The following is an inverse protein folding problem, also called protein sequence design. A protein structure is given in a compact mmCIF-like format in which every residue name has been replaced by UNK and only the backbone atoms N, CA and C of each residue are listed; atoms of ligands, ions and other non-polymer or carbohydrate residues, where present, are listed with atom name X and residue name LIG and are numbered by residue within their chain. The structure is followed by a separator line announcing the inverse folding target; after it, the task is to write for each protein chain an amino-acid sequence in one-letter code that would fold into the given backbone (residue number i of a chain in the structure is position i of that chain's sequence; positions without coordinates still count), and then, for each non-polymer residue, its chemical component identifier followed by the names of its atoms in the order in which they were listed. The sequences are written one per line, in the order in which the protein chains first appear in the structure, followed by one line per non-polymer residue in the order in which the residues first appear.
data_IF_305883541187
#
_entry.id   IF_305883541187
#
_cell.length_a   1.000
_cell.length_b   1.000
_cell.length_c   1.000
_cell.angle_alpha   90.00
_cell.angle_beta   90.00
_cell.angle_gamma   90.00
#
_symmetry.space_group_name_H-M   'P 1'
#
loop_
_entity.id
_entity.type
_entity.pdbx_description
1 polymer ?
#
# COMPACT_ATOMS: atom_id res chain seq x y z
N UNK A 1 -12.57 4.89 -27.31
CA UNK A 1 -11.03 4.41 -27.38
C UNK A 1 -11.02 2.40 -27.35
N UNK A 2 -11.77 1.52 -26.48
CA UNK A 2 -11.27 0.90 -26.17
C UNK A 2 -11.70 -0.21 -27.30
N UNK A 3 -13.33 0.25 -28.28
CA UNK A 3 -13.49 -0.70 -29.31
C UNK A 3 -12.73 -0.46 -30.29
N UNK A 4 -11.89 0.48 -30.35
CA UNK A 4 -10.91 0.58 -31.80
C UNK A 4 -9.64 0.91 -31.09
N UNK A 5 -8.88 -0.10 -30.24
CA UNK A 5 -8.09 0.10 -29.90
C UNK A 5 -6.94 1.53 -29.82
N UNK A 6 -7.73 2.18 -29.71
CA UNK A 6 -6.72 3.34 -29.50
C UNK A 6 -5.64 3.41 -28.08
N UNK A 7 -4.60 4.05 -28.21
CA UNK A 7 -3.91 4.21 -27.13
C UNK A 7 -4.33 5.24 -26.10
N UNK A 8 -4.67 4.29 -24.92
CA UNK A 8 -4.65 5.43 -23.85
C UNK A 8 -4.15 5.92 -23.22
N UNK A 9 -2.83 5.73 -23.45
CA UNK A 9 -1.90 7.38 -23.06
C UNK A 9 -2.01 8.71 -23.88
N UNK A 10 -3.19 8.81 -24.76
CA UNK A 10 -3.28 9.75 -25.69
C UNK A 10 -4.22 10.41 -24.73
N UNK A 11 -5.39 9.70 -23.81
CA UNK A 11 -6.34 10.38 -22.69
C UNK A 11 -5.68 11.37 -21.70
N UNK A 12 -3.85 11.18 -21.64
CA UNK A 12 -3.37 12.12 -20.77
C UNK A 12 -2.77 13.37 -21.72
N UNK A 13 -2.09 12.66 -22.41
CA UNK A 13 -1.59 13.43 -23.74
C UNK A 13 -1.86 14.92 -24.25
N UNK A 14 -3.57 14.27 -24.61
CA UNK A 14 -4.31 15.52 -25.71
C UNK A 14 -4.51 16.54 -24.74
N UNK A 15 -5.01 16.75 -23.32
CA UNK A 15 -4.83 17.94 -22.81
C UNK A 15 -4.73 17.73 -21.52
N UNK A 16 -3.30 17.54 -20.83
CA UNK A 16 -2.92 17.42 -19.71
C UNK A 16 -3.66 18.09 -18.69
N UNK A 17 -3.50 19.26 -18.61
CA UNK A 17 -4.50 20.24 -17.02
C UNK A 17 -5.57 20.11 -17.40
N UNK A 18 -6.38 19.62 -18.22
CA UNK A 18 -7.63 19.77 -17.79
C UNK A 18 -7.80 18.03 -17.44
N UNK A 19 -7.00 17.39 -18.21
CA UNK A 19 -6.79 15.93 -17.16
C UNK A 19 -6.46 15.67 -16.06
N UNK A 20 -5.43 16.78 -15.33
CA UNK A 20 -5.25 16.87 -13.77
C UNK A 20 -6.43 17.47 -12.99
N UNK A 21 -6.87 17.99 -13.69
CA UNK A 21 -7.72 18.90 -13.03
C UNK A 21 -8.95 18.15 -12.40
N UNK A 22 -9.39 16.87 -13.34
CA UNK A 22 -10.51 16.20 -13.27
C UNK A 22 -10.60 14.74 -13.41
N UNK A 23 -8.98 14.78 -12.71
CA UNK A 23 -9.01 13.13 -12.31
C UNK A 23 -9.46 12.85 -11.39
N UNK A 24 -9.84 13.31 -10.22
CA UNK A 24 -11.04 13.24 -9.18
C UNK A 24 -12.08 12.83 -9.63
N UNK A 25 -12.96 13.62 -10.52
CA UNK A 25 -14.47 12.76 -11.20
C UNK A 25 -14.12 11.79 -12.17
N UNK A 26 -13.06 11.39 -12.97
CA UNK A 26 -12.85 10.19 -13.13
C UNK A 26 -12.63 9.56 -12.41
N UNK A 27 -11.96 9.33 -11.30
CA UNK A 27 -11.92 8.11 -10.27
C UNK A 27 -13.27 7.84 -9.87
N UNK A 28 -13.69 9.36 -9.18
CA UNK A 28 -15.57 9.22 -8.43
C UNK A 28 -16.28 8.56 -9.43
N UNK A 29 -16.54 8.67 -10.88
CA UNK A 29 -17.67 8.61 -12.00
C UNK A 29 -17.16 7.03 -11.93
N UNK A 30 -16.16 6.51 -11.86
CA UNK A 30 -16.24 5.01 -12.43
C UNK A 30 -16.82 4.50 -11.78
N UNK A 31 -17.58 3.74 -12.22
CA UNK A 31 -18.03 2.36 -11.54
C UNK A 31 -17.11 0.78 -11.45
N UNK A 32 -16.35 0.82 -12.27
CA UNK A 32 -15.73 -0.52 -12.48
C UNK A 32 -14.13 -0.24 -12.59
N UNK A 33 -13.07 -1.27 -11.63
CA UNK A 33 -11.90 -0.42 -11.19
C UNK A 33 -11.19 -0.86 -12.84
N UNK A 34 -11.56 -1.63 -13.40
CA UNK A 34 -10.67 -2.42 -14.44
C UNK A 34 -10.24 -1.20 -15.79
N UNK A 35 -11.63 -0.29 -15.42
CA UNK A 35 -11.61 1.03 -16.33
C UNK A 35 -10.30 1.87 -16.26
N UNK A 36 -10.07 2.23 -15.12
CA UNK A 36 -9.19 2.38 -14.35
C UNK A 36 -7.48 2.12 -14.46
N UNK A 37 -7.73 0.29 -14.09
CA UNK A 37 -6.67 0.14 -14.33
C UNK A 37 -6.14 -0.18 -15.99
N UNK A 38 -7.11 -0.22 -16.74
CA UNK A 38 -6.61 -0.58 -18.59
C UNK A 38 -5.77 0.90 -18.75
N UNK A 39 -6.20 2.37 -18.06
CA UNK A 39 -5.68 3.69 -18.48
C UNK A 39 -4.43 3.44 -17.68
N UNK A 40 -3.80 3.02 -16.51
CA UNK A 40 -2.77 2.35 -15.96
C UNK A 40 -1.41 1.70 -16.32
N UNK A 41 -2.40 0.63 -17.06
CA UNK A 41 -1.12 -0.30 -17.65
C UNK A 41 -0.57 0.39 -19.22
N UNK A 42 -1.91 1.09 -19.55
CA UNK A 42 -1.12 1.97 -20.66
C UNK A 42 -0.31 3.09 -20.72
N UNK A 43 -0.26 3.90 -19.57
CA UNK A 43 0.20 5.01 -19.48
C UNK A 43 2.23 4.79 -19.39
N UNK A 44 2.97 5.68 -20.01
CA UNK A 44 4.40 5.11 -20.39
C UNK A 44 4.50 6.71 -20.59
N UNK A 45 5.97 6.87 -20.28
CA UNK A 45 6.42 8.52 -19.82
C UNK A 45 6.38 8.87 -21.64
N UNK A 46 6.65 8.17 -22.59
CA UNK A 46 6.48 8.93 -23.85
C UNK A 46 5.55 10.28 -24.35
N UNK A 47 5.57 11.06 -24.84
CA UNK A 47 4.26 12.09 -25.57
C UNK A 47 3.96 11.43 -26.62
N UNK A 48 2.91 11.18 -26.56
CA UNK A 48 2.14 10.53 -28.46
C UNK A 48 2.61 12.06 -29.49
N UNK A 49 3.08 11.48 -30.63
CA UNK A 49 3.47 12.30 -31.68
C UNK A 49 2.12 13.04 -32.26
N UNK A 50 1.00 12.41 -31.89
CA UNK A 50 -0.35 12.99 -32.45
C UNK A 50 -0.93 13.93 -31.50
N UNK A 51 -0.09 14.33 -30.63
CA UNK A 51 -1.17 15.40 -29.53
C UNK A 51 -0.01 16.27 -29.20
N UNK A 52 -0.80 17.87 -29.41
CA UNK A 52 -0.58 18.77 -29.01
C UNK A 52 0.02 19.55 -27.17
N UNK A 53 -0.47 18.60 -26.59
CA UNK A 53 -0.81 19.15 -24.77
C UNK A 53 1.24 19.16 -24.66
N UNK A 54 0.92 19.82 -23.84
CA UNK A 54 1.82 19.79 -22.38
C UNK A 54 3.03 18.68 -22.44
N UNK A 55 4.46 18.64 -22.31
CA UNK A 55 4.79 17.10 -22.12
C UNK A 55 5.16 17.08 -20.06
N UNK A 56 4.13 16.34 -19.60
CA UNK A 56 4.25 16.03 -17.96
C UNK A 56 5.45 15.39 -18.02
N UNK A 57 6.91 16.05 -16.90
CA UNK A 57 7.52 15.54 -16.22
C UNK A 57 7.33 14.06 -15.56
N UNK A 58 7.71 12.88 -15.79
CA UNK A 58 7.88 11.96 -14.77
C UNK A 58 5.66 11.22 -14.74
N UNK A 59 5.79 11.47 -16.10
CA UNK A 59 4.15 11.16 -15.92
C UNK A 59 3.82 10.29 -15.38
N UNK A 60 4.11 9.21 -15.74
CA UNK A 60 3.91 8.22 -15.08
C UNK A 60 3.57 7.66 -13.71
N UNK A 61 4.85 8.38 -12.80
CA UNK A 61 4.71 8.76 -11.39
C UNK A 61 4.02 9.74 -10.64
N UNK A 62 3.53 10.73 -11.80
CA UNK A 62 2.82 11.85 -11.70
C UNK A 62 1.17 11.43 -11.62
N UNK A 63 0.76 10.59 -12.81
CA UNK A 63 -0.37 10.27 -12.51
C UNK A 63 -0.77 9.16 -11.50
N UNK A 64 0.25 8.11 -11.47
CA UNK A 64 -0.25 7.06 -10.53
C UNK A 64 0.04 7.61 -8.88
N UNK A 65 0.47 8.55 -9.19
CA UNK A 65 0.52 9.31 -7.18
C UNK A 65 -1.37 9.88 -7.14
N UNK A 66 -1.49 10.58 -7.76
CA UNK A 66 -2.83 11.17 -8.15
C UNK A 66 -3.55 10.09 -7.95
N UNK A 67 -4.21 9.15 -8.77
CA UNK A 67 -4.85 7.85 -8.96
C UNK A 67 -5.24 7.36 -7.20
N UNK A 68 -3.80 7.20 -7.10
CA UNK A 68 -3.65 6.10 -5.97
C UNK A 68 -4.33 7.35 -4.46
N UNK A 69 -3.48 8.49 -4.29
CA UNK A 69 -3.95 9.19 -3.54
C UNK A 69 -5.95 10.03 -3.61
N UNK A 70 -6.67 9.66 -4.41
CA UNK A 70 -7.79 9.65 -5.14
C UNK A 70 -8.54 8.55 -4.45
N UNK A 71 -8.24 7.19 -4.78
CA UNK A 71 -8.60 6.19 -4.43
C UNK A 71 -8.45 5.99 -2.80
N UNK A 72 -7.67 6.39 -2.26
CA UNK A 72 -7.56 6.51 -0.60
C UNK A 72 -8.18 7.09 -0.25
N UNK A 73 -9.01 8.15 -0.67
CA UNK A 73 -9.90 9.38 -0.21
C UNK A 73 -11.04 8.93 -0.72
N UNK A 74 -11.40 8.49 -0.68
CA UNK A 74 -12.55 7.39 -1.33
C UNK A 74 -13.45 7.04 -0.10
N UNK A 75 -14.96 6.97 0.19
CA UNK A 75 -15.83 6.56 1.01
C UNK A 75 -15.39 4.83 1.28
N UNK A 76 -15.49 4.52 2.44
CA UNK A 76 -14.83 3.27 2.58
C UNK A 76 -15.30 1.95 1.70
N UNK A 77 -16.61 2.19 1.22
CA UNK A 77 -17.35 0.98 0.54
C UNK A 77 -17.29 1.53 -1.04
N UNK A 78 -16.60 2.39 -1.80
CA UNK A 78 -15.89 2.82 -2.84
C UNK A 78 -14.83 2.85 -2.52
N UNK A 79 -13.91 2.77 -1.78
CA UNK A 79 -12.77 2.65 -1.46
C UNK A 79 -12.12 1.26 -1.48
N UNK A 80 -13.09 0.44 -0.57
CA UNK A 80 -13.12 -1.61 -1.21
C UNK A 80 -13.21 -1.73 -2.37
N UNK A 81 -14.41 -1.16 -3.11
CA UNK A 81 -14.58 -1.63 -4.59
C UNK A 81 -13.14 -1.13 -4.82
N UNK A 82 -12.90 0.03 -5.31
CA UNK A 82 -11.88 0.87 -5.72
C UNK A 82 -10.20 0.49 -5.75
N UNK A 83 -9.52 -0.26 -4.64
CA UNK A 83 -8.70 -0.81 -4.17
C UNK A 83 -7.64 -1.27 -4.83
N UNK A 84 -8.17 -2.32 -5.48
CA UNK A 84 -6.99 -2.64 -7.09
C UNK A 84 -6.48 -1.68 -7.67
N UNK A 85 -6.72 -0.61 -8.33
CA UNK A 85 -6.62 0.43 -8.91
C UNK A 85 -5.41 1.65 -7.90
N UNK A 86 -5.50 1.49 -6.90
CA UNK A 86 -4.44 2.16 -6.20
C UNK A 86 -3.69 1.15 -5.79
N UNK A 87 -3.47 -0.34 -5.55
CA UNK A 87 -2.53 -1.04 -5.61
C UNK A 87 -1.94 -1.45 -7.17
N UNK A 88 -2.49 -1.10 -8.31
CA UNK A 88 -2.08 -1.21 -10.09
C UNK A 88 -1.19 0.09 -9.55
N UNK A 89 -1.81 1.14 -9.62
CA UNK A 89 -1.23 2.49 -9.50
C UNK A 89 0.83 2.33 -8.91
N UNK A 90 0.42 1.84 -7.18
CA UNK A 90 1.55 1.91 -6.84
C UNK A 90 2.92 0.73 -7.44
N UNK A 91 2.17 -0.30 -8.26
CA UNK A 91 3.15 -1.17 -8.92
C UNK A 91 3.33 -0.79 -10.27
N UNK A 92 2.63 0.07 -10.92
CA UNK A 92 3.21 0.67 -11.91
C UNK A 92 4.28 1.53 -11.92
N UNK A 93 4.28 2.32 -10.49
CA UNK A 93 5.13 3.36 -10.59
C UNK A 93 6.81 3.20 -10.62
N UNK A 94 7.78 4.14 -11.70
CA UNK A 94 8.80 3.71 -11.43
C UNK A 94 9.88 4.71 -10.50
N UNK A 95 10.69 3.82 -9.25
CA UNK A 95 10.46 2.83 -9.06
C UNK A 95 9.18 1.97 -8.15
N UNK A 96 8.96 0.89 -8.44
CA UNK A 96 8.04 0.13 -8.29
C UNK A 96 7.56 0.48 -6.06
N UNK A 97 6.64 0.75 -6.05
CA UNK A 97 6.20 0.59 -4.40
C UNK A 97 5.93 -0.68 -3.76
N UNK A 98 6.74 -1.90 -3.95
CA UNK A 98 5.69 -3.07 -3.76
C UNK A 98 5.61 -2.91 -1.95
N UNK A 99 6.73 -2.97 -1.20
CA UNK A 99 6.29 -2.26 0.57
C UNK A 99 5.29 -1.42 1.00
N UNK A 100 5.22 -0.49 0.45
CA UNK A 100 3.79 0.44 0.28
C UNK A 100 2.82 -0.45 -0.07
N UNK A 101 2.45 -0.98 -1.05
CA UNK A 101 1.09 -1.49 -1.53
C UNK A 101 1.23 -3.04 -0.85
N UNK A 102 1.86 -3.23 -0.24
CA UNK A 102 2.37 -4.54 0.98
C UNK A 102 1.45 -4.18 2.14
N UNK A 103 1.64 -3.17 2.77
CA UNK A 103 0.95 -2.37 3.85
C UNK A 103 -0.09 -2.32 4.00
N UNK A 104 0.02 -1.38 2.69
CA UNK A 104 -1.82 -1.31 2.16
C UNK A 104 -2.92 -2.25 2.31
N UNK A 105 -2.30 -3.47 1.76
CA UNK A 105 -2.83 -4.60 2.12
C UNK A 105 -3.46 -5.10 3.11
N UNK A 106 -2.45 -5.15 3.84
CA UNK A 106 -2.38 -5.33 5.76
C UNK A 106 -3.26 -4.65 6.31
N UNK A 107 -2.86 -2.76 6.05
CA UNK A 107 -3.97 -1.88 6.57
C UNK A 107 -5.62 -2.17 6.48
N UNK A 108 -6.00 -2.38 4.82
CA UNK A 108 -7.49 -2.65 4.03
C UNK A 108 -7.76 -3.62 4.72
N UNK A 109 -7.14 -4.87 4.86
CA UNK A 109 -7.53 -6.17 5.39
C UNK A 109 -8.15 -6.01 6.66
N UNK A 110 -7.33 -5.70 7.61
CA UNK A 110 -7.41 -5.00 9.02
C UNK A 110 -8.96 -4.35 9.26
N UNK A 111 -9.51 -3.61 7.97
CA UNK A 111 -10.78 -2.74 8.16
C UNK A 111 -11.84 -3.99 7.69
N UNK A 112 -11.80 -4.77 7.12
CA UNK A 112 -12.53 -5.83 6.68
C UNK A 112 -12.95 -6.74 7.75
N UNK A 113 -14.30 -7.28 8.03
CA UNK A 113 -14.85 -8.00 9.10
C UNK A 113 -13.95 -9.63 8.48
N UNK A 114 -13.57 -10.20 10.18
CA UNK A 114 -12.93 -11.04 10.24
C UNK A 114 -12.93 -12.28 9.82
N UNK A 115 -14.37 -12.73 9.26
CA UNK A 115 -15.09 -13.86 8.08
C UNK A 115 -14.14 -13.52 6.69
N UNK A 116 -14.34 -12.60 6.17
CA UNK A 116 -13.47 -12.29 5.22
C UNK A 116 -12.64 -11.50 4.53
N UNK A 117 -11.50 -11.42 6.01
CA UNK A 117 -9.69 -11.59 5.51
C UNK A 117 -9.41 -12.07 4.65
N UNK A 118 -9.80 -13.27 5.12
CA UNK A 118 -8.53 -14.53 3.95
C UNK A 118 -9.36 -14.43 2.97
N UNK A 119 -10.28 -13.84 2.12
CA UNK A 119 -10.78 -13.67 0.90
C UNK A 119 -10.03 -12.34 0.22
N UNK A 120 -10.54 -11.27 0.86
CA UNK A 120 -9.87 -9.86 0.28
C UNK A 120 -8.10 -9.86 0.38
N UNK A 121 -7.65 -10.59 1.53
CA UNK A 121 -6.02 -10.68 1.64
C UNK A 121 -5.72 -11.43 0.43
N UNK A 122 -6.13 -12.43 -0.13
CA UNK A 122 -5.69 -13.38 -0.88
C UNK A 122 -5.89 -12.62 -2.13
N UNK A 123 -7.21 -12.05 -2.55
CA UNK A 123 -7.40 -11.31 -4.26
C UNK A 123 -6.44 -10.05 -4.26
N UNK A 124 -6.42 -9.53 -2.86
CA UNK A 124 -5.12 -8.18 -3.20
C UNK A 124 -3.80 -9.15 -3.54
N UNK A 125 -3.55 -9.97 -2.79
CA UNK A 125 -1.64 -10.18 -2.93
C UNK A 125 -1.62 -10.79 -4.32
N UNK A 126 -2.84 -11.47 -4.51
CA UNK A 126 -2.97 -12.01 -5.93
C UNK A 126 -2.55 -11.07 -7.66
N UNK A 127 -3.50 -10.03 -6.59
CA UNK A 127 -3.40 -8.97 -7.62
C UNK A 127 -2.21 -8.16 -7.66
N UNK A 128 -1.26 -8.46 -6.79
CA UNK A 128 0.21 -8.06 -6.52
C UNK A 128 1.28 -8.78 -7.38
N UNK A 129 0.57 -9.89 -6.78
CA UNK A 129 1.49 -10.84 -7.71
C UNK A 129 1.73 -10.87 -9.34
N UNK A 130 0.71 -10.52 -10.04
CA UNK A 130 0.59 -10.34 -11.30
C UNK A 130 1.83 -9.17 -11.81
N UNK A 131 2.16 -7.92 -11.30
CA UNK A 131 3.03 -7.39 -11.51
C UNK A 131 4.52 -7.34 -10.83
N UNK A 132 4.80 -8.06 -9.70
CA UNK A 132 6.40 -8.56 -8.85
C UNK A 132 6.33 -10.29 -9.09
N UNK A 133 7.85 -10.57 -9.52
CA UNK A 133 8.03 -11.82 -9.64
C UNK A 133 8.11 -12.22 -7.99
N UNK A 134 7.70 -13.57 -7.94
CA UNK A 134 7.15 -14.39 -6.43
C UNK A 134 8.74 -14.08 -5.12
N UNK A 135 10.27 -13.85 -6.22
CA UNK A 135 11.56 -13.83 -5.04
C UNK A 135 11.63 -12.18 -5.00
N UNK A 136 11.13 -11.40 -5.71
CA UNK A 136 11.23 -9.98 -5.25
C UNK A 136 10.03 -9.62 -4.21
N UNK A 137 8.41 -9.98 -4.55
CA UNK A 137 7.53 -10.03 -3.30
C UNK A 137 7.68 -10.29 -2.42
N UNK A 138 8.15 -11.81 -1.70
CA UNK A 138 9.03 -12.20 -0.61
C UNK A 138 10.03 -11.48 -0.10
N UNK A 139 10.84 -11.17 -0.60
CA UNK A 139 12.04 -10.21 0.35
C UNK A 139 11.46 -8.89 0.59
N UNK A 140 10.02 -8.42 -0.46
CA UNK A 140 9.17 -7.01 0.32
C UNK A 140 9.20 -7.45 1.33
N UNK A 141 8.27 -8.38 1.14
CA UNK A 141 7.47 -8.78 2.16
C UNK A 141 8.25 -8.79 3.98
N UNK A 142 9.55 -9.11 3.37
CA UNK A 142 10.57 -9.77 4.85
C UNK A 142 10.97 -8.30 5.05
N UNK A 143 11.39 -7.18 4.40
CA UNK A 143 11.56 -6.06 4.07
C UNK A 143 10.31 -5.17 5.31
N UNK A 144 9.16 -5.80 4.89
CA UNK A 144 8.44 -4.85 6.26
C UNK A 144 8.43 -5.07 7.53
N UNK A 145 8.85 -6.39 7.86
CA UNK A 145 9.37 -6.90 9.01
C UNK A 145 7.62 -7.50 9.70
N UNK A 146 7.01 -7.80 9.30
CA UNK A 146 5.71 -8.54 9.33
C UNK A 146 5.85 -9.83 9.20
N UNK A 147 5.73 -10.77 9.61
CA UNK A 147 5.94 -11.92 9.52
C UNK A 147 4.89 -12.85 9.21
N UNK A 148 3.70 -12.38 9.62
CA UNK A 148 2.62 -12.96 9.62
C UNK A 148 1.97 -12.64 7.99
N UNK A 149 2.36 -10.98 7.82
CA UNK A 149 2.33 -10.69 6.22
C UNK A 149 3.06 -11.85 4.86
N UNK A 150 3.89 -11.78 5.72
CA UNK A 150 5.00 -12.56 4.68
C UNK A 150 4.51 -13.77 4.50
N UNK A 151 3.96 -14.38 5.88
CA UNK A 151 3.54 -15.35 5.41
C UNK A 151 2.19 -16.09 4.86
N UNK A 152 1.30 -14.85 4.43
CA UNK A 152 0.18 -14.49 3.84
C UNK A 152 0.94 -14.35 2.47
N UNK A 153 2.01 -13.82 2.18
CA UNK A 153 2.29 -13.38 0.61
C UNK A 153 3.03 -14.95 0.59
N UNK A 154 3.59 -15.68 1.08
CA UNK A 154 4.10 -16.98 0.45
C UNK A 154 2.87 -17.81 0.29
N UNK A 155 1.94 -17.96 0.79
CA UNK A 155 1.09 -18.67 0.57
C UNK A 155 0.02 -18.49 -0.70
N UNK A 156 -0.01 -16.78 -0.76
CA UNK A 156 -0.53 -16.69 -2.16
C UNK A 156 0.15 -16.75 -3.44
N UNK A 157 1.63 -16.81 -3.28
CA UNK A 157 2.40 -16.75 -4.18
C UNK A 157 2.48 -18.45 -4.39
N UNK A 158 2.25 -19.79 -3.60
CA UNK A 158 1.91 -20.75 -3.89
C UNK A 158 4.02 -21.66 -3.63
N UNK A 159 4.37 -20.76 -2.61
CA UNK A 159 6.17 -20.98 -2.40
C UNK A 159 5.97 -22.36 -1.25
N UNK A 160 6.94 -23.08 -1.32
CA UNK A 160 6.81 -24.37 -0.70
C UNK A 160 6.83 -24.07 0.84
N UNK A 161 6.07 -24.31 1.80
CA UNK A 161 6.15 -24.33 2.72
C UNK A 161 7.48 -24.74 3.75
N UNK A 162 8.05 -25.90 3.41
CA UNK A 162 9.14 -26.41 3.67
C UNK A 162 10.41 -25.19 3.99
N UNK A 163 10.13 -24.48 3.13
CA UNK A 163 11.34 -23.51 2.79
C UNK A 163 11.14 -22.34 3.52
N UNK A 164 9.98 -21.59 3.69
CA UNK A 164 9.51 -20.17 4.55
C UNK A 164 9.17 -20.68 5.46
N UNK A 165 8.86 -21.92 6.31
CA UNK A 165 8.25 -21.69 7.56
C UNK A 165 9.95 -21.81 8.28
N UNK A 166 10.37 -22.47 7.99
CA UNK A 166 11.12 -22.99 8.85
C UNK A 166 12.41 -21.35 8.94
N UNK A 167 12.40 -20.79 7.85
CA UNK A 167 12.81 -19.65 7.92
C UNK A 167 12.19 -18.20 9.01
N UNK A 168 10.73 -18.56 8.83
CA UNK A 168 10.40 -17.39 9.49
C UNK A 168 9.91 -17.61 10.61
N UNK A 169 10.27 -19.02 11.11
CA UNK A 169 10.19 -19.79 12.25
C UNK A 169 11.76 -19.61 13.24
N UNK A 170 12.71 -18.99 12.41
CA UNK A 170 14.05 -18.79 12.98
C UNK A 170 13.92 -17.46 13.00
N UNK A 171 13.66 -16.53 11.96
CA UNK A 171 13.87 -15.17 12.34
C UNK A 171 12.47 -14.49 13.80
N UNK A 172 11.61 -15.67 13.98
CA UNK A 172 10.80 -15.05 15.01
C UNK A 172 11.44 -15.61 16.50
N UNK A 173 12.52 -16.64 16.64
CA UNK A 173 13.67 -16.91 17.44
C UNK A 173 14.84 -16.22 17.70
N UNK A 174 15.60 -15.58 16.87
CA UNK A 174 16.89 -14.78 16.86
C UNK A 174 16.00 -13.23 16.77
N UNK A 175 15.54 -13.31 16.35
CA UNK A 175 14.87 -11.32 16.95
C UNK A 175 14.39 -11.83 18.47
N UNK A 176 15.31 -10.52 19.16
CA UNK A 176 15.17 -9.98 20.59
C UNK A 176 13.73 -10.06 20.37
N UNK A 177 12.49 -10.47 21.41
CA UNK A 177 11.24 -10.30 21.43
C UNK A 177 11.00 -8.33 21.46
N UNK A 178 12.07 -8.31 22.57
CA UNK A 178 12.33 -6.78 22.72
C UNK A 178 12.59 -5.67 21.49
N UNK A 179 12.98 -6.69 20.91
CA UNK A 179 13.87 -5.50 19.23
C UNK A 179 12.57 -5.79 18.51
N UNK A 180 12.03 -6.61 18.15
CA UNK A 180 10.71 -7.35 17.42
C UNK A 180 9.89 -5.55 18.02
N UNK A 181 9.39 -5.82 19.15
CA UNK A 181 8.87 -4.75 19.71
C UNK A 181 8.89 -3.40 19.72
N UNK A 182 10.20 -3.04 19.63
CA UNK A 182 10.47 -1.44 19.28
C UNK A 182 10.24 -1.17 17.81
N UNK A 183 11.32 -2.23 17.35
CA UNK A 183 10.70 -2.00 15.74
C UNK A 183 9.48 -1.87 15.01
N UNK A 184 8.48 -2.51 15.82
CA UNK A 184 6.99 -2.42 15.36
C UNK A 184 6.37 -0.86 16.11
N UNK A 185 6.91 -0.48 17.30
CA UNK A 185 6.82 0.22 17.94
C UNK A 185 7.50 2.03 17.13
N UNK A 186 8.42 1.64 16.61
CA UNK A 186 9.31 2.48 15.95
C UNK A 186 8.41 3.13 14.29
N UNK A 187 7.71 1.72 14.04
CA UNK A 187 7.07 2.18 13.00
C UNK A 187 5.67 2.36 12.68
N UNK A 188 5.40 2.53 13.90
CA UNK A 188 3.86 3.02 14.35
C UNK A 188 2.67 1.69 14.51
N UNK A 189 3.20 0.58 14.39
CA UNK A 189 2.52 -0.59 14.31
C UNK A 189 2.17 -0.93 15.71
N UNK A 190 1.47 -0.65 16.76
CA UNK A 190 1.09 -0.44 17.87
C UNK A 190 0.58 -2.03 18.50
N UNK A 191 -0.53 -2.61 17.31
CA UNK A 191 -1.21 -3.53 17.80
C UNK A 191 0.01 -4.67 17.61
N UNK A 192 0.36 -4.43 16.44
CA UNK A 192 1.59 -5.41 16.26
C UNK A 192 2.42 -5.99 17.02
N UNK A 193 2.97 -4.64 18.04
CA UNK A 193 3.84 -4.61 19.00
C UNK A 193 3.33 -4.90 20.23
N UNK A 194 2.10 -5.13 20.47
CA UNK A 194 1.48 -5.35 21.55
C UNK A 194 1.55 -7.12 21.55
N UNK A 195 1.17 -7.45 20.09
CA UNK A 195 1.13 -9.16 20.25
C UNK A 195 2.02 -9.61 19.99
N UNK A 196 3.07 -9.27 19.82
CA UNK A 196 4.71 -9.65 20.42
C UNK A 196 4.82 -10.68 21.60
N UNK A 197 4.44 -9.29 22.47
CA UNK A 197 4.02 -9.99 23.88
C UNK A 197 3.14 -10.39 24.34
N UNK A 198 2.20 -10.88 23.74
CA UNK A 198 0.68 -11.95 24.11
C UNK A 198 1.03 -12.23 24.88
N UNK A 199 1.98 -13.20 24.95
CA UNK A 199 2.62 -14.40 25.96
C UNK A 199 3.50 -14.44 27.32
N UNK A 200 3.90 -13.06 27.06
CA UNK A 200 5.31 -12.30 27.69
C UNK A 200 4.98 -12.33 28.81
N UNK A 201 5.93 -12.77 30.19
CA UNK A 201 4.95 -12.66 31.49
C UNK A 201 5.47 -11.52 31.82
N UNK A 202 6.06 -10.93 31.32
CA UNK A 202 7.35 -9.18 31.41
C UNK A 202 6.57 -8.49 30.27
N UNK A 203 5.48 -7.14 30.72
CA UNK A 203 5.08 -6.35 29.68
C UNK A 203 6.04 -4.51 29.97
N UNK A 204 7.03 -4.61 30.94
CA UNK A 204 7.21 -3.23 31.34
C UNK A 204 7.80 -2.51 30.40
N UNK A 205 8.94 -2.82 28.83
CA UNK A 205 8.86 -2.43 28.31
C UNK A 205 7.77 -1.53 27.07
N UNK A 206 7.04 -2.54 26.89
CA UNK A 206 6.08 -2.00 26.43
C UNK A 206 4.81 -1.03 26.97
N UNK A 207 4.98 -0.88 28.25
CA UNK A 207 4.41 0.46 29.01
C UNK A 207 5.13 1.42 28.87
N UNK A 208 6.53 1.35 28.63
CA UNK A 208 7.25 2.35 28.43
C UNK A 208 7.61 2.89 27.31
N UNK A 209 7.60 1.82 25.93
CA UNK A 209 7.33 3.05 24.78
C UNK A 209 5.94 3.58 24.54
N UNK A 210 4.90 2.68 25.51
CA UNK A 210 2.94 3.76 25.15
C UNK A 210 3.48 4.96 25.95
N UNK A 211 4.12 4.84 26.89
CA UNK A 211 4.07 6.26 27.87
C UNK A 211 5.15 7.42 27.13
N UNK A 212 6.04 6.77 26.23
CA UNK A 212 6.84 7.85 25.31
C UNK A 212 5.93 7.99 24.44
N UNK A 213 5.46 7.35 23.65
CA UNK A 213 4.70 7.78 22.45
C UNK A 213 2.87 8.61 23.25
N UNK A 214 2.71 8.36 24.59
CA UNK A 214 1.85 9.30 24.80
C UNK A 214 2.41 10.64 25.53
N UNK A 215 3.22 10.61 25.83
CA UNK A 215 3.74 11.99 25.85
C UNK A 215 4.81 12.92 24.87
N UNK A 216 5.06 11.69 23.95
CA UNK A 216 5.21 12.66 22.34
C UNK A 216 3.86 12.94 21.73
N UNK A 217 3.09 12.54 21.98
CA UNK A 217 1.74 13.63 21.14
C UNK A 217 1.20 14.23 21.75
N UNK A 218 0.94 14.54 23.54
CA UNK A 218 0.80 15.27 23.91
C UNK A 218 1.69 16.74 23.92
N UNK A 219 3.05 16.29 23.60
CA UNK A 219 4.17 17.70 23.37
C UNK A 219 3.65 18.09 21.92
N UNK A 220 3.07 17.35 20.50
CA UNK A 220 3.12 17.35 19.73
C UNK A 220 1.84 18.49 19.66
N UNK A 221 0.85 17.86 20.73
CA UNK A 221 -0.68 18.87 20.60
C UNK A 221 -0.40 20.06 21.18
N UNK A 222 0.45 20.41 22.39
CA UNK A 222 0.89 21.16 23.20
C UNK A 222 1.64 22.36 21.97
N UNK A 223 2.96 22.21 21.11
CA UNK A 223 3.11 22.32 20.25
C UNK A 223 2.42 23.12 19.30
N UNK A 224 1.61 22.59 18.84
CA UNK A 224 0.35 22.99 18.22
C UNK A 224 -0.40 23.95 18.17
N UNK A 225 -0.69 23.81 19.49
CA UNK A 225 -2.03 24.92 20.31
C UNK A 225 -0.95 26.25 20.34
N UNK A 226 -0.13 25.98 20.86
CA UNK A 226 0.97 27.21 20.69
C UNK A 226 1.41 28.41 19.82
N UNK A 227 1.34 27.40 18.56
CA UNK A 227 1.24 27.93 16.78
C UNK A 227 0.11 28.61 16.77
N UNK A 228 -1.19 27.71 17.22
CA UNK A 228 -2.18 28.16 16.57
C UNK A 228 -3.02 29.64 17.54
N UNK A 229 -2.62 30.09 18.32
CA UNK A 229 -2.60 31.03 19.73
C UNK A 229 -1.95 32.14 19.10
N UNK A 230 -0.93 31.99 18.63
CA UNK A 230 0.08 33.32 17.77
C UNK A 230 -0.39 33.70 15.98
#
# INVERSE_FOLDING_TARGET
MKKHRIDMNMLVDYKPDVFLEHIKDLVDSAKDPDLINLLIAALNNNHSEWCNGTVISNKVNRITDLLAKQVLSLPHDRRMQMFVVALTALLKSTPQRIQEALRLVKDFTNEVPLEKRDVYTRKWLHHVGFFVKEAELFDAALSTYDLHLTAQVAEASNRDPKEYIPLLNELRKDAPTVSICEAYAKAGQWMDAVECRRDAKDCSLLRDLLKQRAQNILDEVAAKSEEVER
#
